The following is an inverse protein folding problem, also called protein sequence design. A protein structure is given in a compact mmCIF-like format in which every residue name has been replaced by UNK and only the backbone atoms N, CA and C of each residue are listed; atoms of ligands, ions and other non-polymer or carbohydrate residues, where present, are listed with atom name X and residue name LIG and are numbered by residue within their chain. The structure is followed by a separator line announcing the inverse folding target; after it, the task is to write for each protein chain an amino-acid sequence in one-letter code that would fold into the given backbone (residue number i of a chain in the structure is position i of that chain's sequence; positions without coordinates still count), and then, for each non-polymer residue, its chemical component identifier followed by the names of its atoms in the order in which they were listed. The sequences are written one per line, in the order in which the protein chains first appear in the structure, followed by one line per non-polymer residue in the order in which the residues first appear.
data_IF_530942684321
#
_entry.id   IF_530942684321
#
_cell.length_a   1.000
_cell.length_b   1.000
_cell.length_c   1.000
_cell.angle_alpha   90.00
_cell.angle_beta   90.00
_cell.angle_gamma   90.00
#
_symmetry.space_group_name_H-M   'P 1'
#
loop_
_entity.id
_entity.type
_entity.pdbx_description
1 polymer ?
#
# COMPACT_ATOMS: atom_id res chain seq x y z
N UNK A 1 -21.43 -18.98 -0.63
CA UNK A 1 -21.33 -18.93 0.36
C UNK A 1 -20.02 -19.11 1.25
N UNK A 2 -19.44 -20.13 1.20
CA UNK A 2 -17.91 -20.22 2.28
C UNK A 2 -16.58 -19.55 0.92
N UNK A 3 -17.08 -20.40 -0.10
CA UNK A 3 -15.82 -19.53 -1.32
C UNK A 3 -15.68 -17.97 -1.11
N UNK A 4 -16.25 -16.99 -0.82
CA UNK A 4 -16.34 -16.00 -1.26
C UNK A 4 -15.98 -15.61 0.25
N UNK A 5 -16.38 -15.60 1.64
CA UNK A 5 -15.69 -15.65 2.49
C UNK A 5 -13.96 -15.78 2.38
N UNK A 6 -13.57 -16.98 1.62
CA UNK A 6 -12.36 -17.64 1.54
C UNK A 6 -11.72 -16.16 0.81
N UNK A 7 -11.92 -16.35 -0.38
CA UNK A 7 -11.91 -14.88 -1.41
C UNK A 7 -11.68 -13.52 -1.03
N UNK A 8 -12.23 -13.33 0.09
CA UNK A 8 -12.71 -11.43 1.01
C UNK A 8 -10.82 -11.94 1.48
N UNK A 9 -10.93 -13.00 2.78
CA UNK A 9 -9.94 -12.99 3.29
C UNK A 9 -8.34 -12.82 2.48
N UNK A 10 -8.16 -13.52 1.36
CA UNK A 10 -7.23 -13.55 0.76
C UNK A 10 -6.74 -12.67 0.20
N UNK A 11 -7.66 -11.98 -0.35
CA UNK A 11 -7.88 -10.61 -1.14
C UNK A 11 -6.85 -9.40 -0.14
N UNK A 12 -7.94 -9.78 1.16
CA UNK A 12 -7.56 -8.51 2.22
C UNK A 12 -5.67 -8.87 2.71
N UNK A 13 -5.31 -10.19 2.99
CA UNK A 13 -4.62 -10.69 3.69
C UNK A 13 -3.54 -10.34 2.54
N UNK A 14 -3.66 -10.50 1.03
CA UNK A 14 -2.15 -10.07 -0.28
C UNK A 14 -1.99 -8.47 0.17
N UNK A 15 -3.02 -7.30 0.09
CA UNK A 15 -3.21 -5.78 0.34
C UNK A 15 -2.71 -5.37 1.24
N UNK A 16 -2.56 -5.96 2.85
CA UNK A 16 -2.12 -5.49 3.88
C UNK A 16 -0.89 -6.22 3.70
N UNK A 17 -0.26 -7.51 3.33
CA UNK A 17 1.03 -7.86 2.96
C UNK A 17 1.65 -6.82 2.22
N UNK A 18 1.09 -6.36 1.01
CA UNK A 18 1.70 -5.14 -0.11
C UNK A 18 2.00 -4.39 1.11
N UNK A 19 1.02 -3.84 1.39
CA UNK A 19 1.03 -2.75 1.94
C UNK A 19 2.30 -2.25 3.44
N UNK A 20 2.26 -3.45 4.16
CA UNK A 20 3.67 -3.92 5.25
C UNK A 20 4.64 -3.68 4.04
N UNK A 21 4.98 -4.38 3.15
CA UNK A 21 5.93 -4.65 2.29
C UNK A 21 6.40 -3.10 1.79
N UNK A 22 5.57 -2.30 1.35
CA UNK A 22 5.66 -1.15 0.48
C UNK A 22 6.28 0.20 2.11
N UNK A 23 5.91 -0.24 3.29
CA UNK A 23 6.16 0.36 4.08
C UNK A 23 7.29 0.28 5.26
N UNK A 24 7.92 -1.18 5.15
CA UNK A 24 8.84 -1.75 5.78
C UNK A 24 10.04 -1.10 4.26
N UNK A 25 9.87 -0.99 3.28
CA UNK A 25 10.78 -1.26 2.03
C UNK A 25 11.79 -0.31 2.33
N UNK A 26 12.05 0.59 3.02
CA UNK A 26 13.24 1.61 3.54
C UNK A 26 14.46 0.04 4.31
N UNK A 27 13.72 -0.57 5.66
CA UNK A 27 14.43 -1.60 6.56
C UNK A 27 14.62 -2.50 5.56
N UNK A 28 13.54 -3.45 4.61
CA UNK A 28 14.49 -4.36 4.11
C UNK A 28 15.58 -3.67 3.65
N UNK A 29 15.63 -2.96 2.50
CA UNK A 29 16.49 -2.47 1.92
C UNK A 29 17.83 -2.33 2.53
N UNK A 30 17.94 -1.53 3.82
CA UNK A 30 18.86 -1.50 4.73
C UNK A 30 19.60 -2.77 5.66
N UNK A 31 18.50 -4.14 5.23
CA UNK A 31 19.22 -5.53 5.79
C UNK A 31 19.32 -6.29 4.87
N UNK A 32 18.94 -6.01 3.19
CA UNK A 32 18.92 -7.01 2.37
C UNK A 32 19.18 -5.97 1.34
N UNK A 33 20.34 -5.68 1.28
CA UNK A 33 21.14 -4.75 -0.43
C UNK A 33 20.18 -5.45 -1.12
N UNK A 34 20.60 -6.40 -1.66
CA UNK A 34 20.63 -7.18 -2.46
C UNK A 34 18.61 -7.36 -2.92
N UNK A 35 18.40 -7.04 -2.50
CA UNK A 35 16.51 -6.98 -2.66
C UNK A 35 16.27 -5.78 -2.91
N UNK A 36 17.20 -4.75 -2.95
CA UNK A 36 16.45 -3.21 -2.98
C UNK A 36 15.95 -3.13 -4.54
N UNK A 37 15.82 -3.44 -5.54
CA UNK A 37 15.26 -3.48 -7.20
C UNK A 37 13.78 -3.90 -6.77
N UNK A 38 13.92 -5.41 -6.43
CA UNK A 38 12.84 -5.91 -6.35
C UNK A 38 11.95 -4.90 -5.41
N UNK A 39 12.16 -4.95 -4.20
CA UNK A 39 11.48 -4.53 -3.21
C UNK A 39 11.19 -2.45 -3.22
N UNK A 40 11.98 -1.81 -4.04
CA UNK A 40 11.48 -0.68 -4.86
C UNK A 40 10.05 -0.52 -5.80
N UNK A 41 9.82 -1.99 -6.72
CA UNK A 41 8.64 -1.95 -7.44
C UNK A 41 7.64 -1.90 -6.41
N UNK A 42 7.21 -2.06 -5.09
CA UNK A 42 5.63 -1.76 -4.59
C UNK A 42 5.70 -0.09 -4.34
N UNK A 43 6.72 0.15 -3.53
CA UNK A 43 6.82 2.43 -3.64
C UNK A 43 6.55 2.21 -4.70
N UNK A 44 7.00 2.62 -5.82
CA UNK A 44 6.76 2.89 -7.17
C UNK A 44 5.80 2.83 -7.68
N UNK A 45 5.19 1.61 -7.63
CA UNK A 45 3.81 1.34 -8.54
C UNK A 45 2.19 1.68 -7.27
N UNK A 46 3.05 1.91 -5.93
CA UNK A 46 1.89 3.21 -4.92
C UNK A 46 2.00 4.63 -5.33
N UNK A 47 2.98 5.22 -5.58
CA UNK A 47 3.35 6.51 -6.83
C UNK A 47 2.57 6.82 -7.85
N UNK A 48 2.69 5.41 -8.80
CA UNK A 48 1.97 5.34 -9.97
C UNK A 48 0.31 5.72 -10.02
N UNK A 49 -0.32 4.53 -8.61
CA UNK A 49 -1.63 4.06 -8.45
C UNK A 49 -2.18 5.03 -7.94
N UNK A 50 -1.54 6.26 -6.57
CA UNK A 50 -1.95 7.71 -6.30
C UNK A 50 -1.86 8.28 -7.87
N UNK A 51 -0.87 8.93 -8.62
CA UNK A 51 -0.72 9.40 -9.82
C UNK A 51 -2.01 9.42 -10.57
N UNK A 52 -2.36 8.35 -10.86
CA UNK A 52 -3.79 7.85 -11.77
C UNK A 52 -4.93 7.83 -10.71
N UNK A 53 -5.19 6.97 -9.51
CA UNK A 53 -6.78 6.85 -8.88
C UNK A 53 -6.95 7.40 -8.01
N UNK A 54 -5.76 8.24 -7.22
CA UNK A 54 -5.54 9.10 -6.31
C UNK A 54 -6.18 8.04 -4.74
N UNK A 55 -6.99 8.18 -3.69
CA UNK A 55 -7.44 7.44 -2.97
C UNK A 55 -8.21 5.93 -3.25
N UNK A 56 -8.64 6.27 -4.86
CA UNK A 56 -9.42 4.65 -5.25
C UNK A 56 -8.46 3.77 -5.81
N UNK A 57 -8.30 2.58 -4.64
CA UNK A 57 -7.74 1.25 -5.31
C UNK A 57 -8.35 -0.15 -5.29
N UNK A 58 -7.92 -0.19 -6.64
CA UNK A 58 -8.37 -1.86 -7.02
C UNK A 58 -8.97 -3.06 -6.02
N UNK A 59 -7.42 -2.91 -5.08
CA UNK A 59 -7.27 -4.18 -4.60
C UNK A 59 -8.68 -3.51 -3.61
N UNK A 60 -8.88 -2.37 -2.64
CA UNK A 60 -10.15 -2.09 -2.29
C UNK A 60 -11.19 -2.55 -2.81
N UNK A 61 -11.50 -2.24 -3.51
CA UNK A 61 -12.64 -2.38 -4.62
C UNK A 61 -13.29 -3.86 -4.72
N UNK A 62 -12.23 -4.52 -4.81
CA UNK A 62 -12.22 -6.52 -5.38
C UNK A 62 -12.64 -7.05 -3.81
N UNK A 63 -11.64 -5.98 -2.98
CA UNK A 63 -12.26 -6.61 -1.05
C UNK A 63 -13.37 -6.41 -1.20
N UNK A 64 -14.03 -5.43 -0.92
CA UNK A 64 -15.44 -4.89 -0.87
C UNK A 64 -16.41 -4.90 -1.60
N UNK A 65 -16.24 -5.72 -3.43
CA UNK A 65 -16.80 -6.67 -4.18
C UNK A 65 -16.99 -7.92 -3.29
N UNK A 66 -16.51 -8.78 -2.87
CA UNK A 66 -16.25 -9.92 -2.47
C UNK A 66 -16.63 -10.08 -0.41
N UNK A 67 -16.24 -8.95 0.03
CA UNK A 67 -17.18 -8.88 1.10
C UNK A 67 -18.65 -8.90 1.49
N UNK A 68 -19.39 -8.01 0.42
CA UNK A 68 -20.63 -7.53 0.00
C UNK A 68 -21.34 -8.62 -0.48
N UNK A 69 -20.95 -9.51 -1.56
CA UNK A 69 -20.74 -10.92 -1.98
C UNK A 69 -20.83 -11.99 -0.69
N UNK A 70 -20.09 -11.68 0.19
CA UNK A 70 -20.49 -12.58 1.55
C UNK A 70 -21.31 -12.21 2.44
N UNK A 71 -21.89 -11.35 2.64
CA UNK A 71 -23.02 -10.72 3.45
C UNK A 71 -22.66 -9.75 4.99
N UNK A 72 -21.23 -9.15 4.12
CA UNK A 72 -20.61 -8.26 4.71
C UNK A 72 -20.96 -6.50 4.10
N UNK A 73 -20.88 -5.63 5.21
CA UNK A 73 -21.28 -4.21 4.85
C UNK A 73 -19.87 -3.59 4.13
N UNK A 74 -18.99 -4.15 3.64
CA UNK A 74 -17.89 -3.87 3.29
C UNK A 74 -16.99 -2.63 4.22
N UNK A 75 -16.26 -1.56 3.52
CA UNK A 75 -15.62 -0.65 3.54
C UNK A 75 -16.45 0.73 2.95
N UNK A 76 -16.61 1.51 3.64
CA UNK A 76 -16.97 3.10 3.29
C UNK A 76 -15.30 4.08 3.29
N UNK A 77 -15.32 4.65 1.91
CA UNK A 77 -14.11 5.54 1.95
C UNK A 77 -13.36 5.06 1.05
N UNK A 78 -11.85 5.88 0.77
CA UNK A 78 -10.83 4.97 0.05
C UNK A 78 -9.71 4.37 0.28
N UNK A 79 -8.70 3.78 0.27
CA UNK A 79 -7.60 2.59 0.11
C UNK A 79 -7.00 3.69 1.53
N UNK A 80 -6.72 4.78 1.39
CA UNK A 80 -6.44 5.40 2.85
C UNK A 80 -6.76 5.58 3.55
N UNK A 81 -8.33 6.07 4.30
CA UNK A 81 -9.14 5.88 4.52
C UNK A 81 -9.22 4.96 5.15
N UNK A 82 -9.11 3.64 4.77
CA UNK A 82 -9.32 2.21 5.33
C UNK A 82 -7.64 2.01 6.43
N UNK A 83 -6.73 1.62 5.56
CA UNK A 83 -5.64 1.45 5.90
C UNK A 83 -4.83 2.06 6.60
N UNK A 84 -4.92 3.34 6.12
CA UNK A 84 -3.86 4.07 6.72
C UNK A 84 -4.52 5.39 8.03
N UNK A 85 -5.44 5.77 7.51
CA UNK A 85 -6.06 6.77 8.59
C UNK A 85 -6.53 5.98 9.95
N UNK A 86 -7.47 4.91 10.36
CA UNK A 86 -7.64 4.01 11.50
C UNK A 86 -6.39 3.82 11.88
N UNK A 87 -4.90 4.15 11.70
CA UNK A 87 -3.95 3.88 12.58
C UNK A 87 -3.77 5.39 13.70
N UNK A 88 -4.05 6.65 12.68
CA UNK A 88 -3.41 7.60 13.54
C UNK A 88 -4.85 8.46 14.14
N UNK A 89 -6.12 8.30 13.29
CA UNK A 89 -7.12 9.49 13.39
C UNK A 89 -7.17 10.64 12.83
N UNK A 90 -5.58 10.47 11.63
CA UNK A 90 -5.41 11.70 11.49
C UNK A 90 -6.21 12.25 9.84
N UNK A 91 -6.82 12.60 9.68
CA UNK A 91 -7.73 13.31 8.43
C UNK A 91 -6.08 13.78 7.25
N UNK A 92 -6.16 13.33 6.37
CA UNK A 92 -5.17 13.76 5.95
C UNK A 92 -5.63 14.07 4.25
N UNK A 93 -5.06 15.59 3.93
CA UNK A 93 -5.67 16.05 2.65
C UNK A 93 -4.60 15.36 1.72
N UNK A 94 -4.71 15.48 0.17
CA UNK A 94 -4.46 14.89 -1.16
C UNK A 94 -2.68 15.26 -0.80
N UNK A 95 -2.68 16.44 -0.62
CA UNK A 95 -0.97 17.02 -0.65
C UNK A 95 -0.38 16.52 0.33
N UNK A 96 -0.91 16.27 1.69
CA UNK A 96 -0.04 15.88 2.80
C UNK A 96 0.24 14.20 2.22
N UNK A 97 -0.54 13.32 1.45
CA UNK A 97 -0.63 12.15 0.96
C UNK A 97 0.84 12.11 0.02
N UNK A 98 0.81 13.18 -0.98
CA UNK A 98 2.08 13.51 -1.98
C UNK A 98 2.37 13.76 -1.37
N UNK A 99 3.11 14.19 -0.08
CA UNK A 99 4.48 14.89 0.41
C UNK A 99 4.96 13.39 0.95
N UNK A 100 4.42 12.83 1.81
CA UNK A 100 4.33 11.62 2.04
C UNK A 100 5.07 10.59 1.72
N UNK A 101 4.30 10.53 0.61
CA UNK A 101 4.36 8.96 -0.28
C UNK A 101 5.43 9.23 -1.16
N UNK A 102 5.51 10.20 -2.02
CA UNK A 102 7.07 11.02 -3.13
C UNK A 102 8.08 11.43 -1.90
N UNK A 103 8.26 11.93 -0.70
CA UNK A 103 9.38 11.96 0.16
C UNK A 103 10.07 10.22 0.49
N UNK A 104 8.81 9.45 1.06
CA UNK A 104 8.61 8.16 1.15
C UNK A 104 9.80 7.54 -0.15
N UNK A 105 9.62 7.72 -1.02
CA UNK A 105 10.25 6.72 -2.37
C UNK A 105 11.17 7.71 -2.76
N UNK A 106 11.64 8.62 -2.37
CA UNK A 106 12.65 9.76 -2.98
C UNK A 106 13.85 8.96 -2.23
N UNK A 107 13.65 9.27 -0.93
CA UNK A 107 14.52 8.93 0.64
C UNK A 107 15.04 7.41 0.02
N UNK A 108 14.00 6.39 -0.34
CA UNK A 108 13.98 5.12 -0.56
C UNK A 108 15.31 4.82 -1.76
N UNK A 109 15.25 5.43 -2.85
CA UNK A 109 16.07 5.85 -4.35
C UNK A 109 17.04 6.46 -3.85
N UNK A 110 17.47 7.30 -2.79
CA UNK A 110 18.27 7.82 -2.23
C UNK A 110 19.18 7.15 -1.75
N UNK A 111 18.65 6.22 -0.67
CA UNK A 111 19.27 5.14 0.31
C UNK A 111 20.02 3.73 -0.75
N UNK A 112 18.97 3.55 -1.71
CA UNK A 112 19.65 2.42 -3.38
C UNK A 112 20.48 2.69 -3.37
N UNK A 113 20.90 4.41 -3.96
CA UNK A 113 22.05 4.67 -4.79
C UNK A 113 23.04 4.65 -3.69
N UNK A 114 23.20 5.25 -2.47
CA UNK A 114 24.13 5.53 -1.74
C UNK A 114 24.42 4.22 -1.18
N UNK A 115 23.78 3.22 -1.03
CA UNK A 115 24.57 1.75 -1.24
C UNK A 115 25.21 1.43 -1.92
N UNK A 116 25.35 1.87 -3.12
CA UNK A 116 25.88 1.42 -4.72
C UNK A 116 26.59 2.16 -4.86
N UNK A 117 27.30 3.23 -4.19
CA UNK A 117 28.17 4.10 -4.32
C UNK A 117 29.77 3.61 -3.48
N UNK A 118 28.89 3.27 -2.23
CA UNK A 118 30.10 2.94 -1.13
C UNK A 118 30.75 1.61 -1.90
#
# INVERSE_FOLDING_TARGET
MKVNKLIARLVLSVHAALLAIGLLSIVIVLIFPQMAYAVLVLPLLSVVQWLIFKDHCLLTDLENKYLKQSGQGGYSGGCIRHYLWKWASIERSDQQVDYILYGYVGILILIIVLQKTI
#
